data_IF_639430321244
#
_entry.id   IF_639430321244
#
_cell.length_a   1.000
_cell.length_b   1.000
_cell.length_c   1.000
_cell.angle_alpha   90.00
_cell.angle_beta   90.00
_cell.angle_gamma   90.00
#
_symmetry.space_group_name_H-M   'P 1'
#
loop_
_entity.id
_entity.type
_entity.pdbx_description
1 polymer ?
#
# COMPACT_ATOMS: atom_id res chain seq x y z
N UNK A 1 -84.32 -86.97 78.75
CA UNK A 1 -84.29 -85.23 79.45
C UNK A 1 -84.51 -84.62 78.46
N UNK A 2 -85.24 -83.30 78.53
CA UNK A 2 -85.54 -82.32 77.67
C UNK A 2 -84.17 -81.44 77.78
N UNK A 3 -83.74 -81.34 76.86
CA UNK A 3 -82.43 -80.40 76.71
C UNK A 3 -82.04 -79.28 75.51
N UNK A 4 -81.13 -78.39 76.23
CA UNK A 4 -80.88 -77.49 74.82
C UNK A 4 -80.26 -78.21 73.26
N UNK A 5 -80.42 -77.98 71.58
CA UNK A 5 -80.04 -78.78 71.36
C UNK A 5 -78.88 -78.61 70.46
N UNK A 6 -77.95 -77.82 70.95
CA UNK A 6 -76.76 -77.63 70.44
C UNK A 6 -75.33 -77.71 71.68
N UNK A 7 -76.12 -77.20 72.95
CA UNK A 7 -75.13 -77.43 74.15
C UNK A 7 -75.66 -78.41 75.33
N UNK A 8 -76.14 -79.12 74.91
CA UNK A 8 -77.22 -80.21 75.93
C UNK A 8 -77.52 -79.77 77.14
N UNK A 9 -77.39 -78.70 77.41
CA UNK A 9 -78.35 -77.91 78.93
C UNK A 9 -79.51 -78.47 79.08
N UNK A 10 -79.76 -78.86 80.17
CA UNK A 10 -80.76 -79.16 80.95
C UNK A 10 -82.29 -77.99 80.93
N UNK A 11 -83.00 -78.72 80.23
CA UNK A 11 -84.28 -77.61 80.32
C UNK A 11 -85.46 -77.69 81.21
N UNK A 12 -86.11 -76.60 81.88
CA UNK A 12 -86.98 -76.74 82.98
C UNK A 12 -87.88 -77.62 82.70
N UNK A 13 -88.63 -79.00 83.27
CA UNK A 13 -89.73 -79.56 83.19
C UNK A 13 -90.63 -79.44 83.99
N UNK A 14 -92.13 -79.05 83.50
CA UNK A 14 -93.30 -78.24 83.61
C UNK A 14 -93.97 -79.32 84.99
N UNK A 15 -93.71 -80.79 84.58
CA UNK A 15 -94.25 -81.66 85.70
C UNK A 15 -93.29 -82.10 87.04
N UNK A 16 -92.38 -81.65 86.82
CA UNK A 16 -91.63 -81.82 88.13
C UNK A 16 -91.91 -80.73 89.48
N UNK A 17 -91.75 -81.52 90.64
CA UNK A 17 -91.77 -80.27 91.70
C UNK A 17 -90.35 -79.32 91.64
N UNK A 18 -90.84 -77.87 92.47
CA UNK A 18 -90.06 -76.81 92.19
C UNK A 18 -88.82 -76.99 92.64
N UNK A 19 -88.43 -77.81 93.54
CA UNK A 19 -87.03 -78.33 94.56
C UNK A 19 -86.23 -78.90 93.28
N UNK A 20 -86.72 -79.50 93.20
CA UNK A 20 -85.75 -80.32 91.90
C UNK A 20 -85.60 -79.58 90.66
N UNK A 21 -86.47 -78.81 90.16
CA UNK A 21 -86.46 -77.90 88.88
C UNK A 21 -85.17 -76.42 89.06
N UNK A 22 -84.97 -76.40 90.42
CA UNK A 22 -84.30 -75.28 91.26
C UNK A 22 -82.88 -75.70 90.71
N UNK A 23 -82.90 -77.20 91.23
CA UNK A 23 -80.95 -77.71 90.93
C UNK A 23 -80.82 -78.18 89.35
N UNK A 24 -81.94 -78.57 88.86
CA UNK A 24 -81.47 -78.49 87.25
C UNK A 24 -81.12 -77.20 86.83
N UNK A 25 -81.95 -75.91 87.17
CA UNK A 25 -81.18 -75.14 86.50
C UNK A 25 -80.14 -73.84 87.09
N UNK A 26 -79.40 -74.91 88.51
CA UNK A 26 -78.20 -74.19 88.61
C UNK A 26 -77.32 -74.59 87.93
N UNK A 27 -77.57 -76.48 87.43
CA UNK A 27 -76.64 -76.94 86.92
C UNK A 27 -76.77 -76.17 85.28
N UNK A 28 -77.77 -75.64 84.82
CA UNK A 28 -77.58 -75.67 83.05
C UNK A 28 -76.86 -74.46 83.77
N UNK A 29 -76.82 -73.32 84.70
CA UNK A 29 -76.30 -72.10 84.60
C UNK A 29 -74.46 -72.41 84.98
N UNK A 30 -74.28 -73.35 85.72
CA UNK A 30 -72.63 -73.85 86.05
C UNK A 30 -72.01 -74.12 84.52
N UNK A 31 -72.81 -74.83 83.25
CA UNK A 31 -72.84 -75.56 82.52
C UNK A 31 -72.33 -74.69 81.18
N UNK A 32 -73.51 -73.42 81.50
CA UNK A 32 -72.93 -72.42 80.72
C UNK A 32 -72.01 -71.05 80.46
N UNK A 33 -71.38 -71.03 82.15
CA UNK A 33 -70.32 -70.06 82.62
C UNK A 33 -69.26 -70.81 81.92
N UNK A 34 -69.12 -72.20 82.11
CA UNK A 34 -68.29 -73.01 81.65
C UNK A 34 -68.09 -73.09 80.18
N UNK A 35 -69.20 -72.88 79.17
CA UNK A 35 -68.88 -72.75 77.96
C UNK A 35 -68.60 -71.51 77.34
N UNK A 36 -68.84 -70.30 77.96
CA UNK A 36 -68.69 -69.01 77.63
C UNK A 36 -67.45 -68.26 77.97
N UNK A 37 -66.58 -68.97 79.28
CA UNK A 37 -65.11 -68.82 79.77
C UNK A 37 -64.11 -69.81 78.71
N UNK A 38 -64.83 -70.72 78.34
CA UNK A 38 -64.08 -71.46 76.45
C UNK A 38 -63.95 -70.68 75.60
N UNK A 39 -65.11 -70.75 75.28
CA UNK A 39 -64.78 -69.43 74.18
C UNK A 39 -64.52 -68.10 74.41
N UNK A 40 -64.35 -67.53 75.16
CA UNK A 40 -63.92 -66.10 75.44
C UNK A 40 -61.77 -66.65 75.36
N UNK A 41 -61.51 -67.89 75.74
CA UNK A 41 -60.13 -67.93 76.00
C UNK A 41 -59.77 -68.58 74.50
N UNK A 42 -60.65 -69.31 73.87
CA UNK A 42 -59.97 -69.66 72.18
C UNK A 42 -60.20 -68.51 71.45
N UNK A 43 -61.11 -67.36 71.59
CA UNK A 43 -61.32 -65.98 70.99
C UNK A 43 -59.70 -65.27 71.05
N UNK A 44 -59.58 -65.05 72.48
CA UNK A 44 -58.07 -64.58 72.91
C UNK A 44 -56.86 -65.18 72.08
N UNK A 45 -56.91 -66.49 71.37
CA UNK A 45 -55.66 -67.12 70.82
C UNK A 45 -55.77 -66.66 69.14
N UNK A 46 -56.80 -66.13 68.94
CA UNK A 46 -57.04 -65.83 67.76
C UNK A 46 -56.08 -64.61 67.27
N UNK A 47 -55.63 -64.24 65.80
CA UNK A 47 -55.12 -63.09 65.99
C UNK A 47 -56.37 -61.70 65.20
N UNK A 48 -56.56 -60.91 65.61
CA UNK A 48 -57.15 -59.74 65.30
C UNK A 48 -57.30 -60.14 63.81
N UNK A 49 -58.91 -59.08 63.48
CA UNK A 49 -58.54 -59.03 61.93
C UNK A 49 -57.97 -58.95 61.19
N UNK A 50 -57.18 -57.84 61.60
CA UNK A 50 -55.71 -57.62 60.75
C UNK A 50 -54.34 -57.39 61.17
N UNK A 51 -53.59 -58.43 60.60
CA UNK A 51 -52.18 -58.41 60.79
C UNK A 51 -51.38 -58.52 59.64
N UNK A 52 -49.75 -57.99 59.48
CA UNK A 52 -49.01 -57.61 58.66
C UNK A 52 -48.55 -59.12 58.40
N UNK A 53 -48.02 -59.35 57.19
CA UNK A 53 -46.82 -60.10 56.51
C UNK A 53 -45.47 -59.14 56.28
N UNK A 54 -44.39 -59.53 56.10
CA UNK A 54 -43.31 -59.26 55.98
C UNK A 54 -43.01 -59.63 54.38
N UNK A 55 -42.25 -58.88 53.10
CA UNK A 55 -42.26 -59.38 52.09
C UNK A 55 -41.63 -60.87 52.14
N UNK A 56 -41.05 -60.81 52.55
CA UNK A 56 -40.12 -62.45 53.17
C UNK A 56 -41.13 -63.77 53.13
N UNK A 57 -42.42 -63.17 53.75
CA UNK A 57 -43.24 -64.46 54.16
C UNK A 57 -43.65 -64.77 53.03
N UNK A 58 -43.55 -64.16 51.71
CA UNK A 58 -44.49 -64.65 50.32
C UNK A 58 -43.02 -65.22 49.97
N UNK A 59 -43.12 -66.72 49.58
CA UNK A 59 -41.95 -67.25 49.32
C UNK A 59 -42.35 -66.95 47.49
N UNK A 60 -40.83 -66.59 47.12
CA UNK A 60 -40.63 -66.34 45.97
C UNK A 60 -40.80 -64.52 45.05
N UNK A 61 -41.96 -63.97 45.90
CA UNK A 61 -42.29 -62.30 45.84
C UNK A 61 -40.97 -61.91 45.45
N UNK A 62 -39.91 -61.88 46.45
CA UNK A 62 -38.79 -61.20 45.92
C UNK A 62 -37.93 -61.00 44.85
N UNK A 63 -37.78 -62.48 44.14
CA UNK A 63 -37.36 -62.89 42.87
C UNK A 63 -38.11 -62.61 42.10
N UNK A 64 -39.64 -62.37 42.01
CA UNK A 64 -40.23 -61.90 41.12
C UNK A 64 -40.55 -60.47 40.88
N UNK A 65 -39.85 -59.50 42.06
CA UNK A 65 -39.72 -57.85 41.89
C UNK A 65 -38.38 -57.48 41.31
N UNK A 66 -37.38 -58.67 41.06
CA UNK A 66 -36.07 -58.14 41.18
C UNK A 66 -36.37 -58.58 39.37
N UNK A 67 -37.22 -59.27 39.20
CA UNK A 67 -37.38 -59.18 37.59
C UNK A 67 -38.53 -58.67 36.69
N UNK A 68 -38.65 -57.49 37.83
CA UNK A 68 -39.12 -56.34 37.20
C UNK A 68 -38.02 -55.17 37.10
N UNK A 69 -38.70 -54.00 35.82
CA UNK A 69 -37.88 -53.22 35.59
C UNK A 69 -38.20 -51.96 37.05
N UNK A 70 -37.42 -51.06 37.01
CA UNK A 70 -38.15 -49.98 38.17
C UNK A 70 -38.60 -48.95 37.31
N UNK A 71 -40.14 -48.39 37.67
CA UNK A 71 -40.66 -47.20 37.21
C UNK A 71 -39.70 -46.21 37.17
N UNK A 72 -38.59 -45.65 37.38
CA UNK A 72 -38.03 -45.00 37.52
C UNK A 72 -36.89 -45.06 36.34
N UNK A 73 -36.85 -46.48 35.35
CA UNK A 73 -36.02 -46.63 34.77
C UNK A 73 -35.98 -45.97 33.46
N UNK A 74 -35.01 -44.94 33.05
CA UNK A 74 -34.84 -44.16 31.92
C UNK A 74 -33.95 -44.67 31.11
N UNK A 75 -34.39 -44.50 29.66
CA UNK A 75 -33.84 -45.49 28.59
C UNK A 75 -33.06 -44.35 27.95
N UNK A 76 -31.71 -44.35 26.88
CA UNK A 76 -31.46 -43.58 26.47
C UNK A 76 -31.26 -44.33 24.98
N UNK A 77 -30.88 -43.56 23.70
CA UNK A 77 -31.43 -44.25 22.42
C UNK A 77 -30.70 -45.02 21.80
N UNK A 78 -29.03 -45.23 22.88
CA UNK A 78 -28.27 -46.10 22.59
C UNK A 78 -28.65 -47.79 23.74
N UNK A 79 -29.58 -47.57 24.49
CA UNK A 79 -30.03 -48.49 24.89
C UNK A 79 -30.69 -49.42 24.14
N UNK A 80 -30.95 -49.15 22.91
CA UNK A 80 -31.93 -49.66 21.63
C UNK A 80 -30.21 -50.87 21.07
N UNK A 81 -30.42 -51.94 20.53
CA UNK A 81 -29.53 -52.71 19.77
C UNK A 81 -29.53 -52.47 18.22
N UNK A 82 -30.30 -51.69 17.99
CA UNK A 82 -30.06 -51.02 16.71
C UNK A 82 -29.63 -49.96 16.57
N UNK A 83 -29.24 -49.50 17.52
CA UNK A 83 -28.60 -47.79 17.40
C UNK A 83 -27.11 -47.68 17.70
N UNK A 84 -26.39 -47.20 17.20
CA UNK A 84 -24.78 -46.85 17.34
C UNK A 84 -24.82 -45.18 17.41
N UNK A 85 -24.02 -44.90 18.64
CA UNK A 85 -23.50 -43.92 19.11
C UNK A 85 -24.19 -42.62 19.03
N UNK A 86 -25.28 -42.39 19.12
CA UNK A 86 -26.55 -41.58 19.61
C UNK A 86 -25.89 -40.68 20.66
N UNK A 87 -25.67 -41.25 21.86
CA UNK A 87 -25.29 -39.95 23.08
C UNK A 87 -24.19 -39.51 22.86
N UNK A 88 -23.23 -39.63 22.20
CA UNK A 88 -21.76 -39.00 21.97
C UNK A 88 -21.98 -38.21 20.36
N UNK A 89 -23.61 -38.11 19.47
CA UNK A 89 -23.36 -37.52 18.47
C UNK A 89 -23.08 -36.27 18.47
N UNK A 90 -22.45 -35.27 17.66
CA UNK A 90 -22.39 -33.59 17.92
C UNK A 90 -23.98 -33.21 17.38
N UNK A 91 -24.17 -32.03 18.32
CA UNK A 91 -25.35 -31.01 18.03
C UNK A 91 -25.78 -30.93 16.70
N UNK A 92 -27.07 -30.70 16.06
CA UNK A 92 -27.10 -31.53 14.89
C UNK A 92 -27.37 -32.28 13.95
N UNK A 93 -26.39 -33.07 14.38
CA UNK A 93 -26.57 -34.90 13.83
C UNK A 93 -28.31 -34.89 13.31
N UNK A 94 -28.32 -35.37 12.37
CA UNK A 94 -29.24 -36.59 12.31
C UNK A 94 -29.40 -38.12 12.11
N UNK A 95 -30.09 -38.99 12.87
CA UNK A 95 -30.16 -40.09 12.56
C UNK A 95 -30.77 -40.40 11.15
N UNK A 96 -29.79 -41.33 10.77
CA UNK A 96 -29.92 -41.96 9.34
C UNK A 96 -29.59 -43.10 9.75
N UNK A 97 -30.09 -44.19 9.07
CA UNK A 97 -29.80 -45.61 8.77
C UNK A 97 -28.52 -45.88 7.70
N UNK A 98 -27.70 -46.19 8.54
CA UNK A 98 -26.78 -46.78 7.74
C UNK A 98 -26.92 -48.23 6.88
N UNK A 99 -25.62 -48.51 6.07
CA UNK A 99 -25.57 -49.55 5.14
C UNK A 99 -25.78 -51.41 6.07
N UNK A 100 -25.24 -51.07 6.92
CA UNK A 100 -25.03 -52.08 8.35
C UNK A 100 -26.67 -51.71 9.06
N UNK A 101 -27.78 -51.65 8.66
CA UNK A 101 -28.60 -51.43 8.85
C UNK A 101 -29.40 -51.05 10.43
N UNK A 102 -27.87 -50.35 10.85
CA UNK A 102 -28.13 -49.38 12.30
C UNK A 102 -28.23 -47.91 12.22
N UNK A 103 -29.20 -47.44 13.06
CA UNK A 103 -29.22 -46.09 13.29
C UNK A 103 -28.28 -45.19 13.69
N UNK A 104 -27.16 -44.53 13.21
CA UNK A 104 -25.90 -43.84 13.28
C UNK A 104 -26.24 -42.49 13.07
N UNK A 105 -25.85 -41.22 14.06
CA UNK A 105 -25.68 -40.02 13.75
C UNK A 105 -24.91 -39.46 12.46
N UNK A 106 -25.34 -38.91 11.96
CA UNK A 106 -24.28 -38.66 10.17
C UNK A 106 -24.59 -36.77 10.30
N UNK A 107 -24.37 -35.93 9.83
CA UNK A 107 -24.14 -35.00 9.06
C UNK A 107 -24.57 -34.44 8.35
N UNK A 108 -26.05 -33.43 8.20
CA UNK A 108 -27.12 -33.17 6.92
C UNK A 108 -26.44 -33.62 5.84
N UNK A 109 -25.15 -32.77 5.56
CA UNK A 109 -24.19 -33.23 4.38
C UNK A 109 -23.87 -34.48 3.74
N UNK A 110 -23.63 -35.12 4.80
CA UNK A 110 -23.18 -36.53 4.61
C UNK A 110 -24.21 -37.64 4.52
N UNK A 111 -25.22 -37.27 5.19
CA UNK A 111 -26.63 -38.06 4.91
C UNK A 111 -27.25 -38.05 3.46
N UNK A 112 -27.38 -36.47 2.97
CA UNK A 112 -28.00 -35.94 1.75
C UNK A 112 -26.98 -36.25 0.24
N UNK A 113 -25.04 -36.39 0.76
CA UNK A 113 -24.44 -36.28 -0.21
C UNK A 113 -24.65 -34.73 -0.87
N UNK A 114 -23.64 -35.02 -2.30
CA UNK A 114 -23.46 -34.15 -2.91
C UNK A 114 -24.81 -33.91 -3.77
N UNK A 115 -25.48 -32.90 -3.78
CA UNK A 115 -26.98 -32.81 -4.61
C UNK A 115 -26.76 -31.44 -5.93
N UNK A 116 -27.52 -31.19 -6.26
CA UNK A 116 -27.66 -29.81 -6.96
C UNK A 116 -28.98 -29.31 -6.98
N UNK A 117 -29.32 -28.46 -7.09
CA UNK A 117 -30.74 -27.48 -7.32
C UNK A 117 -30.78 -26.99 -8.68
N UNK A 118 -32.26 -27.23 -9.58
CA UNK A 118 -32.07 -26.80 -10.48
C UNK A 118 -32.43 -25.14 -10.24
N UNK A 119 -32.12 -24.26 -11.74
CA UNK A 119 -32.96 -22.77 -10.88
C UNK A 119 -33.43 -22.72 -10.52
N UNK A 120 -34.65 -23.17 -11.21
CA UNK A 120 -36.03 -23.01 -10.52
C UNK A 120 -36.25 -23.17 -9.19
N UNK A 121 -35.63 -23.74 -7.70
CA UNK A 121 -35.58 -24.42 -6.99
C UNK A 121 -34.95 -23.25 -6.05
N UNK A 122 -34.41 -22.04 -6.29
CA UNK A 122 -33.79 -20.78 -5.59
C UNK A 122 -34.74 -19.65 -5.85
N UNK A 123 -35.49 -19.52 -4.75
CA UNK A 123 -36.35 -18.40 -4.70
C UNK A 123 -35.67 -17.21 -5.27
N UNK A 124 -35.98 -16.16 -5.96
CA UNK A 124 -35.13 -14.56 -6.66
C UNK A 124 -34.05 -15.03 -7.79
N UNK A 125 -33.49 -16.10 -7.57
CA UNK A 125 -32.53 -16.21 -9.17
C UNK A 125 -32.84 -15.90 -10.32
N UNK A 126 -34.19 -16.58 -10.80
CA UNK A 126 -34.75 -15.21 -12.04
C UNK A 126 -34.67 -14.47 -12.54
N UNK A 127 -35.02 -13.73 -11.02
CA UNK A 127 -35.42 -12.42 -11.07
C UNK A 127 -34.13 -11.32 -10.92
N UNK A 128 -32.93 -12.05 -10.31
CA UNK A 128 -31.56 -11.19 -10.27
C UNK A 128 -31.05 -11.49 -11.84
N UNK A 129 -31.05 -12.54 -11.96
CA UNK A 129 -30.54 -13.02 -13.39
C UNK A 129 -31.01 -12.01 -14.40
N UNK A 130 -32.25 -11.61 -14.52
CA UNK A 130 -33.01 -10.85 -15.48
C UNK A 130 -32.45 -9.22 -14.92
N UNK A 131 -32.44 -8.69 -13.65
CA UNK A 131 -31.83 -7.64 -14.02
C UNK A 131 -30.52 -7.62 -14.14
N UNK A 132 -29.86 -8.64 -13.78
CA UNK A 132 -28.37 -8.55 -14.39
C UNK A 132 -28.06 -8.22 -15.43
N UNK A 133 -28.94 -9.05 -16.52
CA UNK A 133 -29.21 -9.23 -17.85
C UNK A 133 -29.40 -7.16 -18.55
N UNK A 134 -30.56 -6.88 -18.00
CA UNK A 134 -31.06 -5.81 -18.63
C UNK A 134 -30.01 -4.62 -17.93
N UNK A 135 -28.72 -4.52 -16.61
CA UNK A 135 -28.24 -3.68 -16.52
C UNK A 135 -27.06 -3.90 -17.33
N UNK A 136 -26.35 -4.85 -17.86
CA UNK A 136 -25.44 -5.15 -18.79
C UNK A 136 -26.56 -4.83 -20.22
N UNK A 137 -27.19 -4.74 -20.75
CA UNK A 137 -28.21 -4.05 -22.22
C UNK A 137 -28.30 -2.68 -21.64
N UNK A 138 -28.13 -2.08 -20.62
CA UNK A 138 -28.18 -1.10 -20.44
C UNK A 138 -27.14 -0.45 -20.54
N UNK A 139 -26.05 -0.63 -19.88
CA UNK A 139 -24.25 -0.51 -19.95
C UNK A 139 -23.75 -0.59 -21.27
N UNK A 140 -24.56 -1.38 -22.37
CA UNK A 140 -23.92 -1.55 -23.51
C UNK A 140 -24.53 -0.78 -24.22
N UNK A 141 -25.74 0.17 -24.05
CA UNK A 141 -26.28 0.56 -24.70
C UNK A 141 -25.89 2.40 -24.34
N UNK A 142 -25.22 2.15 -23.59
CA UNK A 142 -24.83 4.09 -23.35
C UNK A 142 -23.21 4.00 -23.27
N UNK A 143 -22.55 2.43 -23.90
CA UNK A 143 -20.84 2.48 -24.32
C UNK A 143 -21.79 2.74 -25.89
N UNK A 144 -22.26 2.27 -26.56
CA UNK A 144 -22.26 2.67 -27.90
C UNK A 144 -22.73 4.09 -28.01
N UNK A 145 -23.55 4.98 -27.36
CA UNK A 145 -23.71 6.14 -27.41
C UNK A 145 -22.49 6.95 -27.24
N UNK A 146 -21.86 6.21 -26.07
CA UNK A 146 -20.28 7.29 -25.95
C UNK A 146 -19.69 7.06 -27.35
N UNK A 147 -19.70 5.73 -27.78
CA UNK A 147 -18.35 5.38 -28.83
C UNK A 147 -18.86 6.34 -30.28
N UNK A 148 -20.19 7.05 -29.79
CA UNK A 148 -20.85 7.04 -31.53
C UNK A 148 -20.45 8.80 -31.06
N UNK A 149 -20.41 9.28 -29.99
CA UNK A 149 -19.89 11.05 -29.43
C UNK A 149 -18.86 11.13 -29.90
N UNK A 150 -17.64 9.88 -29.27
CA UNK A 150 -16.37 10.08 -29.68
C UNK A 150 -16.11 10.20 -31.03
N UNK A 151 -16.80 9.46 -32.20
CA UNK A 151 -16.26 9.46 -33.06
C UNK A 151 -17.43 10.89 -34.21
N UNK A 152 -17.80 11.53 -33.34
CA UNK A 152 -18.83 13.03 -33.66
C UNK A 152 -18.00 14.25 -34.21
N UNK A 153 -17.26 14.04 -32.56
CA UNK A 153 -16.77 15.30 -31.72
C UNK A 153 -15.27 16.07 -31.97
N UNK A 154 -14.44 14.94 -32.86
CA UNK A 154 -13.24 15.46 -33.42
C UNK A 154 -12.94 15.34 -34.94
N UNK A 155 -14.07 16.06 -35.62
CA UNK A 155 -13.25 15.84 -37.00
C UNK A 155 -13.94 17.64 -37.67
N UNK A 156 -12.69 18.13 -38.10
CA UNK A 156 -13.24 19.19 -38.77
C UNK A 156 -14.04 19.37 -39.79
N UNK A 157 -14.60 20.79 -40.52
CA UNK A 157 -15.64 20.94 -41.04
C UNK A 157 -15.29 20.09 -42.92
N UNK A 158 -14.36 19.29 -42.73
CA UNK A 158 -13.71 18.93 -43.77
C UNK A 158 -13.27 17.54 -43.74
N UNK A 159 -13.83 16.78 -42.46
CA UNK A 159 -14.05 15.34 -42.22
C UNK A 159 -12.19 15.25 -42.33
N UNK A 160 -11.84 15.75 -41.64
CA UNK A 160 -10.21 15.44 -40.99
C UNK A 160 -9.94 15.27 -39.29
N UNK A 161 -9.59 14.30 -38.69
CA UNK A 161 -9.23 14.63 -37.25
C UNK A 161 -8.50 15.77 -37.03
N UNK A 162 -9.18 16.93 -36.44
CA UNK A 162 -9.09 18.03 -35.50
C UNK A 162 -8.20 17.29 -34.35
N UNK A 163 -6.81 17.34 -34.70
CA UNK A 163 -5.45 17.37 -33.23
C UNK A 163 -5.94 16.02 -32.17
N UNK A 164 -5.57 14.86 -33.00
CA UNK A 164 -5.02 13.91 -31.49
C UNK A 164 -4.62 14.82 -30.43
N UNK A 165 -5.44 14.94 -29.24
CA UNK A 165 -4.50 15.67 -27.78
C UNK A 165 -3.91 14.32 -27.26
N UNK A 166 -4.42 13.33 -27.41
CA UNK A 166 -3.10 12.29 -27.26
C UNK A 166 -1.86 12.24 -27.95
N UNK A 167 -1.59 13.38 -29.32
CA UNK A 167 -0.20 13.80 -29.71
C UNK A 167 -0.07 14.76 -29.02
N UNK A 168 -0.53 15.75 -28.49
CA UNK A 168 0.13 16.97 -27.27
C UNK A 168 0.74 16.45 -26.33
N UNK A 169 0.78 14.96 -25.67
CA UNK A 169 0.57 14.42 -24.62
C UNK A 169 2.24 13.87 -25.05
N UNK A 170 2.26 13.34 -26.73
CA UNK A 170 3.56 12.51 -26.56
C UNK A 170 4.24 13.05 -28.05
N UNK A 171 3.78 13.71 -28.64
CA UNK A 171 4.24 14.53 -30.26
C UNK A 171 5.35 15.53 -30.19
N UNK A 172 5.62 16.40 -30.85
CA UNK A 172 6.68 17.62 -31.30
C UNK A 172 6.37 18.73 -29.79
N UNK A 173 5.68 18.94 -29.50
CA UNK A 173 5.02 19.61 -28.35
C UNK A 173 5.03 19.32 -26.92
N UNK A 174 5.01 17.89 -26.90
CA UNK A 174 5.09 17.24 -25.46
C UNK A 174 6.43 17.58 -24.99
N UNK A 175 7.55 17.78 -25.84
CA UNK A 175 9.36 17.93 -25.57
C UNK A 175 9.08 19.01 -24.51
N UNK A 176 8.28 19.95 -24.56
CA UNK A 176 8.37 21.32 -23.59
C UNK A 176 7.22 21.18 -22.51
N UNK A 177 6.95 20.16 -22.26
CA UNK A 177 5.95 20.05 -20.90
C UNK A 177 6.96 20.14 -19.90
N UNK A 178 8.19 19.29 -19.94
CA UNK A 178 8.84 19.16 -18.61
C UNK A 178 10.13 20.32 -18.62
N UNK A 179 9.89 21.28 -17.91
CA UNK A 179 10.63 22.38 -17.34
C UNK A 179 11.98 22.24 -16.99
N UNK A 180 12.59 21.07 -16.67
CA UNK A 180 13.72 20.66 -16.56
C UNK A 180 14.36 20.31 -17.98
N UNK A 181 15.41 20.89 -18.21
CA UNK A 181 16.99 20.62 -19.27
C UNK A 181 18.12 19.49 -18.96
N UNK A 182 18.03 18.60 -19.08
CA UNK A 182 19.02 17.33 -18.90
C UNK A 182 18.63 16.59 -18.06
N UNK A 183 17.63 16.09 -17.91
CA UNK A 183 17.18 14.94 -16.58
C UNK A 183 17.19 13.97 -16.59
N UNK A 184 17.96 13.26 -18.30
CA UNK A 184 18.12 12.48 -18.20
C UNK A 184 20.04 11.92 -18.41
N UNK A 185 20.22 13.41 -17.90
CA UNK A 185 21.98 13.47 -17.85
C UNK A 185 22.73 12.91 -19.04
N UNK A 186 22.15 13.52 -20.12
CA UNK A 186 22.88 12.99 -21.59
C UNK A 186 24.24 13.72 -22.09
N UNK A 187 24.60 15.09 -21.32
CA UNK A 187 24.97 16.48 -21.48
C UNK A 187 25.51 16.14 -19.77
N UNK A 188 26.98 16.36 -20.12
CA UNK A 188 28.24 16.13 -19.44
C UNK A 188 29.20 17.25 -19.58
N UNK A 189 29.15 18.03 -20.32
CA UNK A 189 30.00 19.20 -20.60
C UNK A 189 31.18 19.94 -19.14
N UNK A 190 30.90 20.03 -18.20
CA UNK A 190 31.24 20.26 -17.32
C UNK A 190 32.78 20.20 -16.61
N UNK A 191 32.23 18.46 -17.14
CA UNK A 191 33.83 17.53 -16.85
C UNK A 191 34.86 16.77 -17.57
N UNK A 192 35.78 17.03 -17.91
CA UNK A 192 36.49 16.83 -19.03
C UNK A 192 36.77 15.07 -19.03
N UNK A 193 36.13 14.71 -17.51
CA UNK A 193 36.08 12.84 -17.72
C UNK A 193 34.56 12.95 -16.88
N UNK A 194 33.39 12.81 -17.96
CA UNK A 194 32.09 12.59 -16.90
C UNK A 194 32.21 11.72 -15.91
N UNK A 195 33.25 10.67 -16.13
CA UNK A 195 33.21 9.03 -14.78
C UNK A 195 33.52 9.47 -13.68
N UNK A 196 34.97 9.89 -14.09
CA UNK A 196 35.54 10.41 -12.88
C UNK A 196 34.72 11.46 -11.63
N UNK A 197 34.18 12.39 -12.40
CA UNK A 197 33.40 13.22 -11.58
C UNK A 197 33.70 14.09 -10.93
N UNK A 198 33.15 14.93 -10.56
CA UNK A 198 33.27 16.33 -9.58
C UNK A 198 32.97 16.52 -7.96
N UNK A 199 34.05 16.77 -7.27
CA UNK A 199 33.89 16.30 -5.89
C UNK A 199 33.44 17.66 -5.19
N UNK A 200 32.09 17.36 -4.77
CA UNK A 200 31.50 18.90 -3.83
C UNK A 200 31.59 18.58 -2.75
N UNK A 201 32.70 19.36 -2.18
CA UNK A 201 33.32 19.34 -0.27
C UNK A 201 32.13 19.44 0.50
N UNK A 202 32.29 19.47 1.63
CA UNK A 202 30.98 19.48 2.46
C UNK A 202 31.11 20.92 2.82
N UNK A 203 29.79 21.29 3.03
CA UNK A 203 29.30 22.79 3.05
C UNK A 203 29.64 23.38 2.02
N UNK A 204 29.56 22.55 0.27
CA UNK A 204 29.65 23.69 -0.98
C UNK A 204 28.68 23.22 -1.50
N UNK A 205 28.54 24.15 -2.77
CA UNK A 205 27.42 24.02 -3.86
C UNK A 205 28.52 24.12 -5.01
N UNK A 206 28.08 23.24 -6.33
CA UNK A 206 28.55 23.12 -7.62
C UNK A 206 27.60 22.88 -8.70
N UNK A 207 27.61 23.40 -10.04
CA UNK A 207 26.88 22.84 -10.74
C UNK A 207 27.77 21.53 -11.22
N UNK A 208 27.16 20.42 -11.65
CA UNK A 208 27.93 19.31 -12.30
C UNK A 208 27.58 18.93 -13.34
N UNK A 209 26.75 18.84 -13.67
CA UNK A 209 25.63 17.75 -15.23
C UNK A 209 25.22 18.84 -15.88
N UNK A 210 25.40 19.97 -15.81
CA UNK A 210 25.21 20.94 -17.25
C UNK A 210 23.82 21.43 -16.25
N UNK A 211 23.37 22.23 -16.10
CA UNK A 211 22.69 23.16 -14.69
C UNK A 211 22.09 22.30 -14.09
N UNK A 212 22.25 21.32 -13.23
CA UNK A 212 22.23 20.26 -12.23
C UNK A 212 22.92 21.36 -10.73
N UNK A 213 22.47 22.08 -9.87
CA UNK A 213 23.38 21.86 -8.81
C UNK A 213 22.96 21.16 -8.10
N UNK A 214 24.30 20.68 -7.10
CA UNK A 214 24.46 19.71 -6.58
C UNK A 214 24.91 20.87 -4.93
N UNK A 215 23.92 20.86 -3.77
CA UNK A 215 24.24 21.63 -2.52
C UNK A 215 24.42 21.04 -1.42
N UNK A 216 25.82 20.29 -1.02
CA UNK A 216 26.00 19.67 -0.22
C UNK A 216 26.19 19.93 1.22
N UNK A 217 25.40 20.03 2.14
CA UNK A 217 25.51 20.14 3.48
C UNK A 217 25.69 19.37 4.35
N UNK A 218 26.14 17.94 4.03
CA UNK A 218 26.77 17.33 4.78
C UNK A 218 27.87 17.44 5.69
N UNK A 219 28.29 16.39 6.26
CA UNK A 219 30.02 16.73 7.17
C UNK A 219 30.67 15.67 6.25
N UNK A 220 30.87 15.39 5.00
CA UNK A 220 31.26 14.60 3.74
C UNK A 220 30.95 14.96 3.18
N UNK A 221 32.34 14.88 2.09
CA UNK A 221 32.70 15.29 0.32
C UNK A 221 31.47 14.40 -0.32
N UNK A 222 30.72 15.06 -1.37
CA UNK A 222 30.28 13.92 -2.67
C UNK A 222 30.91 13.56 -3.37
N UNK A 223 31.31 12.61 -4.33
CA UNK A 223 31.83 12.89 -5.74
C UNK A 223 30.40 12.21 -6.76
N UNK A 224 30.35 13.39 -7.82
CA UNK A 224 29.28 13.16 -8.36
C UNK A 224 29.79 13.04 -10.18
N UNK A 225 29.15 12.07 -10.46
CA UNK A 225 29.63 11.73 -12.20
C UNK A 225 28.76 11.38 -12.93
N UNK A 226 28.92 11.18 -14.12
CA UNK A 226 27.84 10.43 -15.37
C UNK A 226 28.17 8.92 -15.10
N UNK A 227 27.30 8.10 -15.14
CA UNK A 227 27.48 6.86 -14.84
C UNK A 227 26.12 6.31 -16.05
N UNK A 228 26.60 5.04 -16.88
CA UNK A 228 25.35 4.21 -17.47
C UNK A 228 24.55 3.67 -16.76
N UNK A 229 23.41 3.75 -17.47
CA UNK A 229 22.46 2.34 -17.01
C UNK A 229 22.95 0.97 -17.36
N UNK A 230 22.81 -0.26 -17.15
CA UNK A 230 22.95 -1.01 -17.97
C UNK A 230 21.92 -1.31 -18.84
N UNK A 231 22.41 -1.90 -19.68
CA UNK A 231 21.81 -2.66 -20.84
C UNK A 231 20.50 -3.47 -20.54
N UNK A 232 19.78 -3.08 -20.95
CA UNK A 232 18.35 -3.37 -20.88
C UNK A 232 17.97 -3.74 -19.58
N UNK A 233 18.40 -2.37 -18.76
CA UNK A 233 17.14 -2.34 -17.78
C UNK A 233 16.12 -2.03 -17.71
N UNK A 234 15.45 -1.80 -17.03
CA UNK A 234 13.65 -1.80 -17.07
C UNK A 234 13.04 -1.01 -16.21
N UNK A 235 14.05 -0.63 -14.96
CA UNK A 235 13.74 -0.09 -13.74
C UNK A 235 12.95 1.51 -13.79
N UNK A 236 13.64 1.82 -15.07
CA UNK A 236 13.32 3.61 -15.50
C UNK A 236 12.65 3.29 -16.96
N UNK A 237 11.49 4.08 -16.72
CA UNK A 237 10.81 4.13 -18.43
C UNK A 237 11.25 4.93 -19.46
N UNK A 238 11.59 4.38 -20.72
CA UNK A 238 12.03 5.59 -21.86
C UNK A 238 13.76 4.55 -21.87
N UNK A 239 13.95 3.92 -21.11
CA UNK A 239 15.33 3.22 -20.77
C UNK A 239 16.62 4.49 -21.32
N UNK A 240 16.60 5.00 -20.25
CA UNK A 240 17.87 6.64 -20.35
C UNK A 240 18.90 5.78 -20.07
N UNK A 241 20.14 6.46 -21.20
CA UNK A 241 21.74 5.66 -21.10
C UNK A 241 22.10 5.95 -19.94
N UNK A 242 21.83 6.81 -19.24
CA UNK A 242 22.79 7.55 -18.35
C UNK A 242 22.19 7.79 -17.06
N UNK A 243 22.98 7.65 -16.19
CA UNK A 243 21.85 8.74 -14.28
C UNK A 243 23.42 9.56 -13.86
N UNK A 244 22.89 10.05 -13.30
CA UNK A 244 23.91 10.82 -12.56
C UNK A 244 23.89 10.38 -10.93
N UNK A 245 25.27 9.94 -10.78
CA UNK A 245 25.97 9.13 -9.52
C UNK A 245 26.52 10.02 -7.99
N UNK A 246 25.80 10.21 -6.87
CA UNK A 246 26.66 10.60 -6.15
C UNK A 246 26.97 9.75 -5.03
N UNK A 247 28.29 9.59 -5.12
CA UNK A 247 29.15 8.95 -4.57
C UNK A 247 29.72 9.00 -3.14
N UNK A 248 29.56 8.01 -2.04
CA UNK A 248 30.03 8.68 -0.53
C UNK A 248 31.07 7.62 -0.33
N UNK A 249 32.54 8.08 -0.13
CA UNK A 249 33.54 7.45 0.36
C UNK A 249 33.26 6.99 1.50
N UNK A 250 32.47 7.89 2.73
CA UNK A 250 32.46 7.87 3.87
C UNK A 250 31.17 8.00 4.19
N UNK A 251 29.71 7.57 5.04
CA UNK A 251 29.41 7.77 5.33
C UNK A 251 28.74 9.18 6.28
N UNK A 252 28.08 10.12 5.55
CA UNK A 252 27.54 11.18 6.51
C UNK A 252 26.81 11.13 8.01
N UNK A 253 26.82 11.81 8.03
CA UNK A 253 26.31 11.71 9.79
C UNK A 253 25.42 12.80 9.55
N UNK A 254 25.51 13.87 8.98
CA UNK A 254 24.71 15.24 9.55
C UNK A 254 24.30 15.57 7.91
N UNK A 255 23.59 16.90 7.94
CA UNK A 255 23.17 17.78 6.68
C UNK A 255 22.35 16.76 5.63
N UNK A 256 22.55 17.50 4.53
CA UNK A 256 21.80 16.75 3.40
C UNK A 256 22.54 17.04 1.81
N UNK A 257 22.24 16.19 0.85
CA UNK A 257 22.54 16.48 -0.18
C UNK A 257 21.27 17.29 -0.81
N UNK A 258 21.18 18.25 -1.64
CA UNK A 258 19.97 19.23 -2.82
C UNK A 258 20.56 19.13 -4.01
N UNK A 259 19.65 18.09 -4.52
CA UNK A 259 19.67 17.71 -6.08
C UNK A 259 19.05 18.82 -6.69
N UNK A 260 19.34 20.36 -7.50
CA UNK A 260 18.14 21.13 -7.78
C UNK A 260 18.33 21.57 -9.48
N UNK A 261 17.36 22.18 -9.78
CA UNK A 261 17.63 23.01 -11.05
C UNK A 261 16.99 23.78 -10.99
N UNK A 262 17.31 25.19 -11.52
CA UNK A 262 16.83 26.26 -11.51
C UNK A 262 15.98 26.49 -13.46
N UNK A 263 14.40 26.95 -13.48
CA UNK A 263 13.81 27.38 -14.33
C UNK A 263 13.62 29.19 -14.48
N UNK A 264 14.13 29.47 -15.20
CA UNK A 264 14.02 30.97 -15.82
C UNK A 264 12.90 31.26 -15.60
N UNK A 265 12.42 32.57 -14.77
CA UNK A 265 10.95 33.18 -14.72
C UNK A 265 10.25 32.55 -13.59
N UNK A 266 10.00 33.33 -12.38
CA UNK A 266 9.46 32.92 -11.68
C UNK A 266 7.44 32.76 -11.85
N UNK A 267 7.27 33.18 -13.04
CA UNK A 267 6.25 32.83 -13.38
C UNK A 267 6.22 31.73 -14.45
N UNK A 268 6.90 30.75 -14.49
CA UNK A 268 6.76 29.59 -15.46
C UNK A 268 6.24 28.53 -14.49
N UNK A 269 5.55 28.40 -13.71
CA UNK A 269 4.53 27.90 -12.85
C UNK A 269 3.67 28.62 -11.74
N UNK A 270 2.82 28.58 -11.75
CA UNK A 270 1.54 28.79 -10.48
C UNK A 270 0.67 27.59 -10.42
N UNK A 271 0.15 27.50 -9.14
CA UNK A 271 -0.87 26.53 -9.26
C UNK A 271 -0.19 25.22 -8.97
N UNK A 272 -1.09 24.24 -9.43
CA UNK A 272 -0.67 22.92 -9.68
C UNK A 272 0.28 22.02 -10.23
N UNK A 273 1.40 21.50 -9.78
CA UNK A 273 2.60 20.91 -10.45
C UNK A 273 3.21 19.66 -9.98
N UNK A 274 3.68 18.59 -10.78
CA UNK A 274 4.06 17.55 -10.60
C UNK A 274 5.71 17.10 -10.86
N UNK A 275 6.36 16.84 -9.58
CA UNK A 275 7.61 16.78 -10.45
C UNK A 275 8.27 14.88 -10.23
N UNK A 276 8.94 14.00 -10.88
CA UNK A 276 8.98 13.19 -11.04
C UNK A 276 10.86 12.60 -10.75
N UNK A 277 11.24 11.74 -10.08
CA UNK A 277 12.50 11.27 -10.44
C UNK A 277 13.26 9.51 -10.26
N UNK A 278 13.66 8.79 -10.38
CA UNK A 278 14.10 8.12 -10.66
C UNK A 278 15.07 7.88 -9.73
N UNK A 279 15.11 7.05 -8.37
CA UNK A 279 16.10 7.36 -7.56
C UNK A 279 16.28 5.85 -6.46
N UNK A 280 17.87 5.43 -6.53
CA UNK A 280 18.08 4.19 -6.39
C UNK A 280 19.45 4.30 -5.27
N UNK A 281 19.57 3.50 -4.36
CA UNK A 281 20.80 3.66 -3.14
C UNK A 281 21.29 2.80 -2.72
N UNK A 282 21.85 2.93 -1.10
CA UNK A 282 22.29 1.50 -0.38
C UNK A 282 20.39 1.44 0.05
N UNK A 283 20.51 -0.08 0.61
CA UNK A 283 18.98 -0.69 1.04
C UNK A 283 18.64 0.02 2.71
N UNK A 284 18.50 1.58 2.68
CA UNK A 284 18.19 2.36 4.11
C UNK A 284 16.48 2.92 3.99
N UNK A 285 16.19 3.37 4.68
CA UNK A 285 15.04 3.87 5.43
C UNK A 285 15.77 5.83 5.15
N UNK A 286 16.39 6.48 4.64
CA UNK A 286 17.01 7.04 4.31
C UNK A 286 15.94 8.25 3.86
N UNK A 287 15.56 9.45 4.17
CA UNK A 287 14.81 10.14 4.14
C UNK A 287 15.16 10.83 2.69
N UNK A 288 13.85 11.08 1.70
CA UNK A 288 14.13 11.85 0.93
C UNK A 288 12.26 13.08 0.95
N UNK A 289 13.40 14.32 0.17
CA UNK A 289 12.22 15.09 0.47
C UNK A 289 12.35 15.92 -1.18
N UNK A 290 11.15 16.64 -1.31
CA UNK A 290 10.99 17.44 -2.45
C UNK A 290 10.18 18.83 -2.55
N UNK A 291 11.01 19.81 -2.95
CA UNK A 291 10.48 21.11 -2.69
C UNK A 291 10.70 22.11 -4.17
N UNK A 292 10.05 23.22 -4.20
CA UNK A 292 10.29 23.82 -5.23
C UNK A 292 10.07 25.58 -4.63
N UNK A 293 11.26 26.50 -5.12
CA UNK A 293 11.58 27.70 -4.38
C UNK A 293 11.17 28.90 -5.46
N UNK A 294 10.10 29.70 -5.49
CA UNK A 294 9.83 30.43 -6.08
C UNK A 294 10.81 31.64 -5.59
N UNK A 295 12.02 32.16 -6.65
CA UNK A 295 12.45 33.03 -6.13
C UNK A 295 12.21 34.46 -7.24
N UNK A 296 12.05 35.77 -6.27
CA UNK A 296 11.70 36.93 -7.08
C UNK A 296 12.71 37.65 -7.86
N UNK A 297 13.83 37.26 -7.91
CA UNK A 297 15.07 37.64 -8.24
C UNK A 297 15.58 39.16 -7.47
N UNK A 298 16.92 40.00 -7.79
CA UNK A 298 17.21 40.71 -7.64
C UNK A 298 17.10 41.96 -8.14
N UNK A 299 17.92 43.48 -7.25
CA UNK A 299 17.74 44.51 -8.15
C UNK A 299 16.61 44.91 -7.30
N UNK A 300 16.65 46.29 -6.87
CA UNK A 300 15.33 46.94 -6.68
C UNK A 300 14.73 46.73 -4.90
N UNK A 301 13.42 46.65 -4.46
CA UNK A 301 13.03 45.64 -3.49
C UNK A 301 12.13 44.50 -3.93
N UNK A 302 12.54 43.07 -4.54
CA UNK A 302 12.20 42.17 -4.68
C UNK A 302 11.20 41.26 -3.98
N UNK A 303 10.59 40.39 -3.55
CA UNK A 303 9.83 40.11 -2.65
C UNK A 303 10.64 38.60 -2.50
N UNK A 304 10.54 38.17 -0.83
CA UNK A 304 11.13 37.12 -0.56
C UNK A 304 11.08 35.83 -1.12
N UNK A 305 11.89 34.66 -1.34
CA UNK A 305 11.92 33.82 -1.48
C UNK A 305 10.83 32.80 -0.50
N UNK A 306 9.54 32.19 -1.50
CA UNK A 306 9.12 31.37 -1.35
C UNK A 306 9.71 29.71 -1.49
N UNK A 307 9.83 29.05 -0.24
CA UNK A 307 9.97 27.63 -0.44
C UNK A 307 8.41 27.15 -0.10
N UNK A 308 8.19 25.66 -0.83
CA UNK A 308 7.05 25.15 -0.95
C UNK A 308 7.37 23.53 -0.36
N UNK A 309 7.08 22.95 0.31
CA UNK A 309 7.16 21.28 -0.14
C UNK A 309 6.49 20.30 -0.60
N UNK A 310 6.45 19.52 -1.14
CA UNK A 310 5.91 18.68 -1.28
C UNK A 310 4.66 18.54 -0.90
N UNK A 311 3.42 18.52 -1.39
CA UNK A 311 1.84 18.51 -0.74
C UNK A 311 1.41 17.09 -0.59
N UNK A 312 2.18 16.13 -1.29
CA UNK A 312 2.15 14.57 -1.24
C UNK A 312 3.62 14.42 -2.09
N UNK A 313 4.62 13.12 -1.12
CA UNK A 313 5.45 12.09 -1.79
C UNK A 313 4.90 11.14 -1.70
N UNK A 314 4.69 10.34 -2.71
CA UNK A 314 4.44 9.06 -2.87
C UNK A 314 5.18 7.92 -1.65
N UNK A 315 6.93 8.38 -1.87
CA UNK A 315 7.18 7.19 -0.94
C UNK A 315 8.64 8.54 -0.80
N UNK A 316 8.77 8.59 0.77
CA UNK A 316 9.31 9.57 1.07
C UNK A 316 10.51 8.95 1.80
N UNK A 317 11.41 8.24 1.17
CA UNK A 317 12.52 7.39 1.31
C UNK A 317 13.20 7.49 0.01
N UNK A 318 14.55 7.57 0.32
CA UNK A 318 15.27 7.54 -1.08
C UNK A 318 15.91 6.10 -1.85
N UNK A 319 15.91 5.42 -0.96
CA UNK A 319 15.93 3.58 -1.75
C UNK A 319 14.41 3.06 -1.32
N UNK A 320 13.79 2.47 -2.22
CA UNK A 320 12.87 1.34 -1.93
C UNK A 320 12.99 0.26 -2.80
N UNK A 321 12.52 -1.16 -2.04
CA UNK A 321 12.84 -2.62 -3.12
C UNK A 321 11.97 -2.49 -3.77
N UNK A 322 10.56 -2.27 -4.48
CA UNK A 322 9.65 -2.56 -5.07
C UNK A 322 9.68 -1.26 -6.23
N UNK A 323 10.04 -0.12 -6.04
CA UNK A 323 10.39 0.44 -7.07
C UNK A 323 11.43 1.85 -7.03
N UNK A 324 11.73 2.34 -8.20
CA UNK A 324 12.64 3.56 -8.36
C UNK A 324 12.11 5.16 -8.34
N UNK A 325 10.83 4.95 -8.64
CA UNK A 325 9.98 5.97 -8.96
C UNK A 325 9.14 7.18 -7.63
N UNK A 326 9.78 8.01 -7.91
CA UNK A 326 9.52 8.98 -6.97
C UNK A 326 8.55 10.28 -7.06
N UNK A 327 7.07 10.68 -6.75
CA UNK A 327 6.43 11.34 -7.29
C UNK A 327 5.89 12.40 -6.39
N UNK A 328 6.87 13.39 -6.79
CA UNK A 328 6.38 14.52 -5.53
C UNK A 328 4.70 15.53 -6.19
N UNK A 329 4.26 15.93 -5.72
CA UNK A 329 2.97 16.51 -6.14
C UNK A 329 3.28 18.16 -5.51
N UNK A 330 2.60 19.70 -5.99
CA UNK A 330 2.44 20.78 -5.38
C UNK A 330 1.62 21.33 -5.66
N UNK A 331 0.80 22.37 -4.53
CA UNK A 331 0.16 23.39 -5.02
C UNK A 331 1.36 24.29 -4.66
N UNK A 332 1.73 25.10 -5.57
CA UNK A 332 2.59 26.27 -5.84
C UNK A 332 1.75 27.58 -5.82
N UNK A 333 1.90 28.46 -4.80
CA UNK A 333 1.87 29.53 -4.53
C UNK A 333 1.64 31.03 -5.67
N UNK A 334 0.21 31.39 -5.55
CA UNK A 334 0.26 32.55 -6.78
C UNK A 334 1.39 33.41 -6.29
N UNK A 335 1.78 34.09 -7.45
CA UNK A 335 2.79 35.29 -7.52
C UNK A 335 2.34 36.82 -7.58
N UNK A 336 0.35 36.63 -7.39
CA UNK A 336 -0.05 37.71 -7.37
C UNK A 336 0.19 38.98 -5.94
N UNK A 337 0.34 40.08 -6.76
CA UNK A 337 0.68 40.69 -5.89
C UNK A 337 2.27 40.97 -5.30
N UNK A 338 3.24 40.08 -5.48
CA UNK A 338 4.47 39.87 -5.76
C UNK A 338 5.29 40.89 -6.28
N UNK A 339 6.36 41.48 -6.13
CA UNK A 339 7.16 42.17 -6.78
C UNK A 339 8.87 41.12 -7.69
N UNK A 340 8.74 41.23 -8.43
CA UNK A 340 10.03 40.55 -9.69
C UNK A 340 11.18 42.09 -9.35
N UNK A 341 12.35 41.54 -9.63
CA UNK A 341 13.88 41.88 -9.10
C UNK A 341 13.64 42.79 -10.36
N UNK A 342 14.46 43.60 -10.77
CA UNK A 342 14.97 44.53 -12.20
C UNK A 342 16.48 43.64 -13.03
N UNK A 343 16.40 42.85 -11.86
CA UNK A 343 18.03 42.03 -12.55
C UNK A 343 17.84 40.79 -13.57
N UNK A 344 16.65 40.17 -13.86
CA UNK A 344 16.07 39.05 -14.74
C UNK A 344 16.97 37.94 -14.39
N UNK A 345 16.96 37.76 -12.84
CA UNK A 345 17.64 36.41 -12.43
C UNK A 345 16.64 36.31 -11.19
N UNK A 346 14.94 36.08 -11.48
CA UNK A 346 14.14 35.53 -11.02
C UNK A 346 14.22 34.03 -11.70
N UNK A 347 13.48 33.20 -10.27
CA UNK A 347 13.48 31.56 -11.30
C UNK A 347 12.35 31.29 -10.29
N UNK A 348 11.84 29.70 -10.97
CA UNK A 348 11.77 28.73 -9.75
C UNK A 348 12.28 27.95 -9.94
N UNK A 349 12.67 27.18 -9.00
CA UNK A 349 13.54 25.94 -8.62
C UNK A 349 13.08 24.74 -7.96
N UNK A 350 13.40 23.52 -8.99
CA UNK A 350 12.68 22.03 -8.21
C UNK A 350 14.41 21.85 -7.79
N UNK A 351 13.73 21.28 -6.08
CA UNK A 351 15.34 20.39 -5.05
C UNK A 351 14.64 19.20 -4.66
N UNK A 352 15.39 18.04 -5.36
CA UNK A 352 15.22 17.05 -4.52
C UNK A 352 16.15 16.93 -3.62
N UNK A 353 15.56 16.64 -1.99
CA UNK A 353 16.65 16.73 -1.01
C UNK A 353 17.03 14.81 0.05
N UNK A 354 17.70 14.94 -0.49
CA UNK A 354 18.13 13.37 -0.24
C UNK A 354 19.43 13.84 1.29
N UNK A 355 18.78 12.56 2.58
CA UNK A 355 19.64 12.76 3.73
C UNK A 355 20.40 11.49 3.44
N UNK A 356 21.40 11.11 2.94
CA UNK A 356 22.47 10.15 2.91
C UNK A 356 22.84 9.95 4.57
N UNK A 357 22.82 8.89 4.64
CA UNK A 357 23.69 7.80 5.97
C UNK A 357 24.88 6.84 5.73
N UNK A 358 24.88 6.45 4.47
CA UNK A 358 25.39 5.41 4.34
C UNK A 358 26.57 5.60 3.36
N UNK A 359 27.70 4.69 3.62
CA UNK A 359 28.48 4.79 2.72
C UNK A 359 28.32 4.07 1.10
N UNK A 360 28.07 4.82 0.09
CA UNK A 360 27.90 3.83 -1.36
C UNK A 360 27.11 5.36 -2.14
N UNK A 361 26.77 4.97 -3.86
CA UNK A 361 26.27 5.17 -4.26
C UNK A 361 24.68 5.27 -4.90
N UNK A 362 24.42 6.99 -4.25
CA UNK A 362 22.34 7.33 -5.01
C UNK A 362 23.05 7.56 -5.95
N UNK A 363 21.39 7.69 -6.72
CA UNK A 363 21.35 7.44 -8.32
C UNK A 363 20.31 8.19 -8.59
N UNK A 364 20.69 8.97 -9.47
CA UNK A 364 19.09 9.83 -9.88
C UNK A 364 19.22 10.18 -11.54
N UNK A 365 18.05 9.32 -11.86
CA UNK A 365 17.87 9.14 -13.38
C UNK A 365 16.41 9.75 -13.51
N UNK A 366 15.67 10.05 -15.31
CA UNK A 366 14.59 11.22 -15.47
C UNK A 366 14.29 12.01 -14.59
N UNK A 367 14.63 13.06 -14.82
CA UNK A 367 13.65 14.03 -13.35
C UNK A 367 12.95 14.42 -14.55
N UNK A 368 12.03 15.30 -14.18
CA UNK A 368 10.68 15.80 -14.56
C UNK A 368 10.17 16.36 -13.64
N UNK A 369 9.71 17.77 -14.31
CA UNK A 369 8.88 18.62 -13.36
C UNK A 369 8.00 19.72 -14.20
N UNK A 370 6.70 18.73 -14.09
CA UNK A 370 5.51 19.61 -15.12
C UNK A 370 4.51 20.50 -14.24
N UNK A 371 3.85 20.85 -15.45
CA UNK A 371 2.66 21.78 -14.92
C UNK A 371 1.34 20.73 -15.00
N UNK A 372 0.25 20.94 -14.27
CA UNK A 372 -0.65 20.23 -13.46
C UNK A 372 -0.16 18.72 -12.62
N UNK A 373 -1.42 18.13 -12.23
CA UNK A 373 -0.81 16.44 -11.96
C UNK A 373 -0.90 15.97 -13.01
N UNK A 374 0.51 15.09 -12.69
CA UNK A 374 0.81 14.13 -13.72
C UNK A 374 1.09 12.63 -12.80
N UNK A 375 0.44 12.66 -11.41
CA UNK A 375 0.58 11.57 -10.86
C UNK A 375 -0.22 10.32 -11.61
N UNK A 376 -0.98 10.15 -12.67
CA UNK A 376 -1.15 9.14 -13.19
C UNK A 376 -0.67 8.92 -14.21
N UNK A 377 0.04 9.94 -14.81
CA UNK A 377 0.99 9.33 -16.37
C UNK A 377 2.01 8.54 -15.54
N UNK A 378 2.44 7.62 -16.90
CA UNK A 378 3.34 6.85 -16.81
C UNK A 378 4.64 7.17 -16.69
N UNK A 379 5.38 8.45 -17.70
CA UNK A 379 6.23 8.82 -17.28
C UNK A 379 6.07 10.42 -18.01
N UNK A 380 5.95 11.15 -17.29
CA UNK A 380 6.27 13.25 -17.69
C UNK A 380 7.17 13.30 -18.01
N UNK A 381 8.55 12.57 -17.99
CA UNK A 381 9.58 13.17 -18.56
C UNK A 381 9.56 13.54 -20.57
N UNK A 382 9.01 13.14 -21.05
CA UNK A 382 8.69 14.01 -22.31
C UNK A 382 10.25 14.31 -22.76
N UNK A 383 10.81 13.06 -23.50
CA UNK A 383 13.09 13.16 -24.01
C UNK A 383 12.73 13.88 -25.20
N UNK A 384 13.39 15.16 -25.29
CA UNK A 384 13.58 16.00 -26.45
C UNK A 384 14.73 15.44 -27.36
N UNK A 385 14.65 15.68 -28.64
CA UNK A 385 15.88 15.34 -29.73
C UNK A 385 17.39 15.93 -28.93
N UNK A 386 18.13 14.80 -29.26
CA UNK A 386 19.71 15.33 -28.46
C UNK A 386 20.12 16.89 -28.63
N UNK A 387 19.77 16.98 -30.44
CA UNK A 387 20.60 18.18 -30.78
C UNK A 387 19.87 19.40 -30.03
N UNK A 388 18.05 19.57 -29.68
CA UNK A 388 17.44 20.39 -28.70
C UNK A 388 17.94 20.54 -27.35
N UNK A 389 18.36 19.29 -26.67
CA UNK A 389 18.37 19.18 -25.69
C UNK A 389 20.35 19.64 -25.17
N UNK A 390 20.96 19.67 -25.75
CA UNK A 390 22.08 20.09 -25.75
C UNK A 390 22.37 21.84 -26.65
N UNK A 391 21.65 22.30 -27.43
CA UNK A 391 21.37 23.15 -27.43
C UNK A 391 21.04 24.35 -26.25
N UNK A 392 19.72 23.55 -25.47
CA UNK A 392 19.53 24.22 -24.16
C UNK A 392 20.19 24.47 -23.18
N UNK A 393 21.55 23.17 -22.82
CA UNK A 393 22.16 23.19 -21.78
C UNK A 393 22.94 24.71 -22.48
N UNK A 394 23.90 24.49 -23.60
CA UNK A 394 24.30 25.06 -24.19
C UNK A 394 23.98 26.65 -24.12
N UNK A 395 23.20 27.20 -24.01
CA UNK A 395 22.31 28.40 -23.56
C UNK A 395 22.97 29.06 -21.72
N UNK A 396 23.42 27.79 -21.17
CA UNK A 396 23.75 28.41 -19.79
C UNK A 396 25.66 27.55 -19.59
N UNK A 397 25.79 26.65 -20.11
CA UNK A 397 27.08 26.32 -20.15
C UNK A 397 27.40 25.78 -21.18
N UNK A 398 29.04 26.36 -21.50
CA UNK A 398 29.47 25.96 -22.85
C UNK A 398 31.06 26.08 -22.92
N UNK A 399 32.02 24.86 -23.63
CA UNK A 399 33.36 24.86 -23.36
C UNK A 399 33.73 25.10 -24.83
N UNK A 400 34.77 25.90 -25.20
CA UNK A 400 35.78 25.76 -26.81
C UNK A 400 36.73 25.90 -26.04
N UNK A 401 37.39 25.65 -27.65
CA UNK A 401 38.77 25.82 -27.87
C UNK A 401 39.36 26.74 -28.58
N UNK A 402 39.92 27.66 -28.93
CA UNK A 402 39.97 28.93 -29.85
C UNK A 402 41.69 29.40 -29.95
N UNK A 403 41.84 28.88 -31.25
CA UNK A 403 43.35 29.72 -31.61
C UNK A 403 43.37 31.33 -32.36
N UNK A 404 43.94 32.14 -31.71
CA UNK A 404 43.85 33.29 -31.84
C UNK A 404 45.79 33.26 -32.11
N UNK A 405 45.55 33.68 -33.67
CA UNK A 405 46.83 34.04 -34.26
C UNK A 405 47.24 35.72 -34.72
N UNK A 406 48.33 35.65 -34.09
CA UNK A 406 48.36 37.40 -33.97
C UNK A 406 50.27 37.58 -35.00
N UNK A 407 49.99 38.17 -35.94
CA UNK A 407 51.77 38.71 -36.89
C UNK A 407 51.37 40.09 -36.74
N UNK A 408 52.91 40.58 -36.25
CA UNK A 408 52.84 42.13 -35.84
C UNK A 408 54.21 42.66 -34.61
N UNK A 409 54.62 43.26 -35.57
CA UNK A 409 55.33 43.76 -34.13
C UNK A 409 54.71 45.17 -33.74
N UNK A 410 55.42 45.45 -32.60
CA UNK A 410 54.23 46.86 -31.57
C UNK A 410 53.15 46.70 -31.27
N UNK A 411 53.26 45.52 -29.89
CA UNK A 411 51.80 45.97 -29.15
C UNK A 411 50.52 45.66 -29.32
N UNK A 412 50.66 45.33 -31.02
CA UNK A 412 49.63 44.68 -31.90
C UNK A 412 48.65 43.81 -31.27
N UNK A 413 47.12 44.62 -30.55
CA UNK A 413 45.88 43.44 -30.20
C UNK A 413 44.81 43.45 -31.07
N UNK A 414 44.64 42.44 -31.96
CA UNK A 414 43.77 42.36 -32.99
C UNK A 414 42.75 41.25 -31.93
N UNK A 415 41.45 42.09 -32.23
CA UNK A 415 40.30 41.68 -31.60
C UNK A 415 39.75 40.47 -32.46
N UNK A 416 39.60 39.12 -32.30
CA UNK A 416 38.73 38.15 -33.00
C UNK A 416 38.24 37.21 -31.59
N UNK A 417 36.33 37.95 -32.31
CA UNK A 417 35.08 37.45 -32.44
C UNK A 417 35.01 36.06 -32.77
N UNK A 418 34.78 35.14 -32.09
CA UNK A 418 33.54 33.86 -32.29
C UNK A 418 32.64 33.58 -32.04
N UNK A 419 31.33 33.41 -33.17
CA UNK A 419 29.95 33.18 -32.50
C UNK A 419 30.27 32.09 -32.05
N UNK A 420 29.05 32.19 -30.90
CA UNK A 420 28.70 30.96 -29.79
C UNK A 420 27.59 30.27 -30.97
N UNK A 421 27.57 28.62 -30.75
CA UNK A 421 26.91 28.05 -31.53
C UNK A 421 25.08 28.40 -31.17
N UNK A 422 25.34 28.35 -29.81
CA UNK A 422 24.08 29.02 -29.28
C UNK A 422 24.08 30.17 -28.41
N UNK A 423 23.40 31.28 -28.40
CA UNK A 423 23.05 31.91 -27.38
C UNK A 423 23.27 31.94 -26.38
N UNK A 424 24.08 32.66 -25.44
CA UNK A 424 24.13 32.62 -23.82
C UNK A 424 22.61 33.29 -23.21
N UNK A 425 22.26 32.45 -21.92
CA UNK A 425 21.66 33.31 -21.03
C UNK A 425 21.33 34.43 -21.20
N UNK A 426 23.08 34.81 -21.03
CA UNK A 426 23.69 36.06 -20.22
C UNK A 426 25.11 36.38 -20.76
N UNK A 427 25.42 37.79 -21.10
CA UNK A 427 26.76 37.44 -20.84
C UNK A 427 27.74 36.52 -20.12
N UNK A 428 28.38 35.82 -19.98
CA UNK A 428 28.66 34.74 -19.21
C UNK A 428 30.18 35.53 -18.55
N UNK A 429 30.57 34.42 -17.38
CA UNK A 429 31.27 34.40 -16.51
C UNK A 429 32.33 33.42 -16.93
N UNK A 430 33.38 33.72 -17.89
CA UNK A 430 34.67 32.55 -18.16
C UNK A 430 35.71 32.38 -17.27
N UNK A 431 36.10 31.11 -17.84
CA UNK A 431 37.82 30.80 -17.24
C UNK A 431 38.40 30.22 -18.50
N UNK A 432 39.70 29.59 -18.28
CA UNK A 432 40.48 29.87 -19.30
C UNK A 432 41.51 28.90 -19.13
N UNK A 433 42.30 28.42 -19.98
CA UNK A 433 43.99 28.06 -19.77
C UNK A 433 44.50 28.27 -20.78
N UNK A 434 45.56 28.98 -20.74
CA UNK A 434 46.58 29.61 -21.65
C UNK A 434 46.99 28.56 -22.04
N UNK A 435 47.32 27.45 -23.21
CA UNK A 435 48.58 26.99 -23.06
C UNK A 435 49.52 27.37 -24.82
N UNK A 436 50.49 28.25 -24.10
CA UNK A 436 51.12 29.05 -25.11
C UNK A 436 52.39 28.40 -25.76
N UNK A 437 52.38 28.42 -27.12
CA UNK A 437 53.68 28.21 -27.82
C UNK A 437 54.20 29.20 -28.56
N UNK A 438 55.15 29.21 -28.61
CA UNK A 438 56.52 30.12 -29.43
C UNK A 438 56.23 31.31 -29.19
N UNK A 439 57.19 32.28 -28.45
CA UNK A 439 56.98 33.45 -28.57
C UNK A 439 57.06 34.23 -27.04
N UNK A 440 57.61 35.00 -27.01
CA UNK A 440 57.42 36.36 -25.52
C UNK A 440 55.81 37.27 -25.65
N UNK A 441 55.18 37.10 -25.03
CA UNK A 441 54.21 37.37 -24.77
C UNK A 441 53.23 38.05 -23.59
N UNK A 442 52.35 39.04 -23.39
CA UNK A 442 51.71 39.14 -22.04
C UNK A 442 50.11 38.45 -22.28
N UNK A 443 49.87 37.65 -21.11
CA UNK A 443 48.62 36.97 -21.66
C UNK A 443 47.58 37.55 -22.44
N UNK A 444 46.37 36.35 -22.44
CA UNK A 444 45.33 36.98 -23.30
C UNK A 444 44.13 37.23 -22.20
N UNK A 445 43.44 38.24 -22.73
CA UNK A 445 42.35 38.89 -21.77
C UNK A 445 41.34 38.46 -22.74
N UNK A 446 40.52 37.84 -22.55
CA UNK A 446 39.18 37.42 -22.66
C UNK A 446 38.19 38.43 -22.73
N UNK A 447 37.08 38.54 -23.33
CA UNK A 447 35.99 39.36 -23.24
C UNK A 447 34.87 37.89 -23.69
N UNK A 448 33.65 38.65 -23.07
CA UNK A 448 32.66 37.40 -23.33
C UNK A 448 31.56 38.20 -23.31
N UNK A 449 30.10 37.94 -24.38
CA UNK A 449 29.14 38.10 -24.55
C UNK A 449 28.01 37.07 -24.50
N UNK A 450 27.06 37.17 -24.25
CA UNK A 450 26.25 36.34 -25.01
C UNK A 450 26.10 35.53 -26.25
N UNK A 451 26.21 36.44 -27.33
CA UNK A 451 26.38 35.53 -28.51
C UNK A 451 28.10 35.15 -29.26
N UNK A 452 28.93 36.10 -28.26
CA UNK A 452 30.63 35.96 -28.35
C UNK A 452 31.19 35.49 -27.98
N UNK A 453 32.67 35.16 -27.75
CA UNK A 453 33.46 35.13 -27.15
C UNK A 453 35.00 35.92 -27.92
N UNK A 454 35.97 36.45 -27.13
CA UNK A 454 36.94 37.19 -28.37
C UNK A 454 37.97 37.10 -27.37
N UNK A 455 39.07 36.74 -27.59
CA UNK A 455 40.65 37.43 -27.44
C UNK A 455 41.39 38.44 -27.62
N UNK A 456 42.17 39.08 -26.40
CA UNK A 456 42.80 39.71 -26.95
C UNK A 456 44.44 39.45 -26.79
N UNK A 457 45.57 39.91 -27.77
CA UNK A 457 46.56 39.60 -27.63
C UNK A 457 47.70 40.60 -27.49
N UNK A 458 48.69 40.84 -26.69
CA UNK A 458 50.04 41.40 -26.76
C UNK A 458 51.37 41.25 -27.28
N UNK A 459 51.55 41.73 -28.47
CA UNK A 459 52.71 40.86 -29.06
C UNK A 459 53.90 42.06 -28.51
N UNK A 460 54.81 40.89 -28.23
CA UNK A 460 56.39 41.54 -28.39
C UNK A 460 57.05 41.70 -29.32
N UNK A 461 57.00 40.65 -30.14
CA UNK A 461 57.61 39.49 -31.27
C UNK A 461 56.96 39.49 -33.01
N UNK A 462 58.03 39.54 -33.73
CA UNK A 462 57.43 39.03 -35.10
C UNK A 462 57.06 37.91 -34.86
N UNK A 463 55.98 37.58 -35.18
CA UNK A 463 55.31 36.15 -35.04
C UNK A 463 55.19 35.42 -34.02
N UNK A 464 53.65 35.15 -33.44
CA UNK A 464 53.55 34.61 -32.41
C UNK A 464 52.05 34.09 -32.37
N UNK A 465 51.97 32.61 -32.10
CA UNK A 465 50.65 32.40 -32.25
C UNK A 465 50.57 31.68 -31.02
N UNK A 466 48.75 31.40 -29.66
CA UNK A 466 48.55 31.73 -28.99
C UNK A 466 47.48 30.58 -28.69
N UNK A 467 47.14 29.76 -28.40
CA UNK A 467 46.27 28.41 -28.25
C UNK A 467 45.46 28.74 -26.90
N UNK A 468 44.23 29.46 -26.63
CA UNK A 468 43.53 29.36 -25.64
C UNK A 468 42.54 28.11 -25.39
N UNK A 469 42.79 27.30 -24.41
CA UNK A 469 42.13 25.85 -24.11
C UNK A 469 41.49 26.23 -23.29
N UNK A 470 40.38 25.03 -23.02
CA UNK A 470 39.31 24.55 -22.19
C UNK A 470 38.45 26.25 -21.94
N UNK A 471 38.26 27.14 -22.61
CA UNK A 471 37.21 27.91 -22.43
C UNK A 471 36.04 27.69 -21.89
N UNK A 472 35.87 27.61 -20.75
CA UNK A 472 34.24 27.48 -20.14
C UNK A 472 33.79 28.45 -19.57
N UNK A 473 32.51 28.72 -20.12
CA UNK A 473 31.35 30.04 -20.38
C UNK A 473 30.55 29.59 -19.59
N UNK A 474 30.43 30.36 -18.38
CA UNK A 474 29.10 29.72 -17.55
C UNK A 474 28.05 31.02 -17.19
N UNK A 475 26.89 30.74 -17.63
CA UNK A 475 25.81 32.20 -17.44
C UNK A 475 24.59 31.54 -16.59
N UNK A 476 25.23 30.18 -15.91
CA UNK A 476 23.83 29.86 -14.67
C UNK A 476 22.83 31.25 -14.13
N UNK A 477 22.04 30.34 -13.52
CA UNK A 477 21.13 31.26 -12.58
C UNK A 477 21.76 31.46 -11.52
#
# INVERSE_FOLDING_TARGET
>A
MNTTPNFNLPKPIDTADVDEEFYRLQLAWDMLDLILFSMVQQIAGKSNLGHGHAIGDIVGLVAALANKMDATRTFSLDDLTDVDGAAEAALNYLLVKGSDGKWMPSSASAALGAHQHAQGDIVGLTDDLTSLSQAIDETAAALADKQDRVASTDQDMNGRDVLNVRKVNGGQLSSFRNKLINGDFSVFQRVAVPTTGVVVAAGASAYVADRWLVTNTTNQPVTVSRQLHILGQAAVPGRPKFKMRLAFATAPTTGTIRVAQRVEGVETLDGAASARAHLTGPAGAEVLACEVVQNFGTGGAPSASVVTAASSLDIATIYNAATQIRKAQFAIPSIAGKTIGSNGNDFVELGWVLTPRQVGNYELSQLSFVEGDASKEADPFSPRHKGQEFALCQRYYQTRDHIVDAAGTNNYSPYQPVALPVQMRVAPTGSHSTISTAGSFSGPTISYTAERFGAYISNTSATSNTWVGNIKMDAEL
#
